data_IF_636018785954
#
_entry.id   IF_636018785954
#
_cell.length_a   1.000
_cell.length_b   1.000
_cell.length_c   1.000
_cell.angle_alpha   90.00
_cell.angle_beta   90.00
_cell.angle_gamma   90.00
#
_symmetry.space_group_name_H-M   'P 1'
#
loop_
_entity.id
_entity.type
_entity.pdbx_description
1 polymer ?
#
# COMPACT_ATOMS: atom_id res chain seq x y z
N UNK A 1 11.44 6.98 9.54
CA UNK A 1 12.17 5.84 8.45
C UNK A 1 10.81 6.18 7.63
N UNK A 2 10.85 6.05 6.36
CA UNK A 2 9.63 6.02 5.31
C UNK A 2 10.40 5.75 3.94
N UNK A 3 9.19 4.71 3.32
CA UNK A 3 9.34 4.35 1.56
C UNK A 3 8.19 4.41 1.52
N UNK A 4 8.65 4.60 -0.30
CA UNK A 4 7.25 4.66 -1.12
C UNK A 4 7.89 3.71 -2.28
N UNK A 5 6.61 2.70 -2.21
CA UNK A 5 6.55 1.72 -4.16
C UNK A 5 5.58 1.90 -4.36
N UNK A 6 5.56 1.60 -5.65
CA UNK A 6 4.98 2.19 -6.65
C UNK A 6 4.81 1.17 -7.95
N UNK A 7 3.64 -0.30 -7.91
CA UNK A 7 3.54 -0.83 -8.86
C UNK A 7 2.94 0.41 -10.21
N UNK A 8 3.68 0.19 -11.67
CA UNK A 8 3.48 1.06 -12.99
C UNK A 8 2.84 0.14 -13.85
N UNK A 9 2.04 1.15 -14.34
CA UNK A 9 0.99 0.69 -15.70
C UNK A 9 2.12 1.28 -16.76
N UNK A 10 2.52 -0.04 -17.68
CA UNK A 10 3.69 -0.03 -18.86
C UNK A 10 3.71 1.32 -19.71
N UNK A 11 2.49 1.56 -19.88
CA UNK A 11 2.09 2.62 -21.13
C UNK A 11 2.46 4.12 -20.69
N UNK A 12 1.56 4.12 -19.80
CA UNK A 12 1.62 5.85 -18.94
C UNK A 12 2.61 5.89 -17.52
N UNK A 13 2.91 4.84 -16.93
CA UNK A 13 4.19 5.11 -16.15
C UNK A 13 3.34 5.61 -14.83
N UNK A 14 1.91 5.69 -14.70
CA UNK A 14 1.06 6.15 -13.73
C UNK A 14 1.51 4.76 -12.33
N UNK A 15 0.80 5.37 -11.00
CA UNK A 15 0.54 4.51 -10.12
C UNK A 15 -0.76 3.68 -10.37
N UNK A 16 -0.81 1.98 -10.89
CA UNK A 16 -1.48 1.70 -10.61
C UNK A 16 -2.34 1.58 -9.26
N UNK A 17 -1.36 0.52 -8.66
CA UNK A 17 -1.16 1.13 -7.08
C UNK A 17 0.18 1.93 -6.52
N UNK A 18 -0.16 2.82 -5.78
CA UNK A 18 0.94 2.95 -5.35
C UNK A 18 1.02 3.06 -3.57
N UNK A 19 2.11 2.81 -2.88
CA UNK A 19 2.20 2.90 -0.90
C UNK A 19 3.23 3.14 -0.64
N UNK A 20 2.71 4.88 0.25
CA UNK A 20 4.06 5.30 0.99
C UNK A 20 3.63 4.79 2.21
N UNK A 21 4.66 4.95 3.03
CA UNK A 21 4.64 4.39 4.74
C UNK A 21 5.97 5.06 5.01
N UNK A 22 5.20 5.47 6.39
CA UNK A 22 6.49 6.44 7.30
C UNK A 22 6.34 6.00 8.87
N UNK A 23 6.94 5.65 9.38
CA UNK A 23 6.78 5.49 10.97
C UNK A 23 7.58 7.14 11.58
N UNK A 24 6.40 7.62 12.21
CA UNK A 24 6.67 8.71 13.05
C UNK A 24 6.41 8.42 14.43
N UNK A 25 7.43 8.42 14.72
CA UNK A 25 7.71 8.05 16.35
C UNK A 25 6.99 6.30 16.65
N UNK A 26 6.03 6.49 17.46
CA UNK A 26 4.94 5.46 17.81
C UNK A 26 4.37 5.17 17.02
N UNK A 27 3.70 6.17 16.11
CA UNK A 27 2.74 5.63 14.95
C UNK A 27 3.59 5.66 13.65
N UNK A 28 2.34 4.57 12.50
CA UNK A 28 2.70 4.53 11.49
C UNK A 28 1.41 4.74 10.57
N UNK A 29 1.83 5.42 9.38
CA UNK A 29 0.74 6.24 8.58
C UNK A 29 1.35 5.34 6.73
N UNK A 30 -0.04 5.15 6.67
CA UNK A 30 0.56 3.88 5.09
C UNK A 30 -0.95 4.87 4.41
N UNK A 31 -0.47 5.36 3.04
CA UNK A 31 -1.32 5.72 2.36
C UNK A 31 -1.10 5.06 0.64
N UNK A 32 -2.11 5.12 0.47
CA UNK A 32 -2.53 4.00 -0.60
C UNK A 32 -2.64 5.35 -2.02
N UNK A 33 -1.90 5.45 -3.15
CA UNK A 33 -2.91 6.11 -3.74
C UNK A 33 -3.17 5.48 -5.55
N UNK A 34 -3.50 6.13 -6.05
CA UNK A 34 -4.04 5.24 -7.75
C UNK A 34 -5.04 4.11 -7.57
N UNK A 35 -5.37 3.54 -6.17
CA UNK A 35 -6.20 2.44 -6.28
C UNK A 35 -7.63 2.59 -6.08
N UNK A 36 -7.64 3.86 -5.86
CA UNK A 36 -8.97 4.08 -5.20
C UNK A 36 -9.84 5.71 -5.91
N UNK A 37 -10.80 5.80 -6.16
CA UNK A 37 -10.70 7.48 -6.90
C UNK A 37 -10.30 8.54 -6.16
N UNK A 38 -9.60 8.30 -4.65
CA UNK A 38 -8.93 9.14 -3.99
C UNK A 38 -7.88 8.96 -3.42
N UNK A 39 -6.86 9.06 -3.08
CA UNK A 39 -5.54 8.82 -1.89
C UNK A 39 -6.59 8.25 -0.69
N UNK A 40 -5.99 7.43 0.32
CA UNK A 40 -6.57 7.33 1.44
C UNK A 40 -5.90 6.41 2.36
N UNK A 41 -6.30 5.90 3.73
CA UNK A 41 -5.42 5.40 4.53
C UNK A 41 -5.62 4.46 4.85
N UNK A 42 -4.96 3.21 4.69
CA UNK A 42 -4.85 1.66 5.05
C UNK A 42 -5.06 1.75 6.50
N UNK A 43 -5.94 1.65 7.13
CA UNK A 43 -5.72 1.68 8.55
C UNK A 43 -5.38 0.39 9.00
N UNK A 44 -5.34 -0.64 8.82
CA UNK A 44 -5.36 -2.21 8.88
C UNK A 44 -3.88 -2.56 8.98
N UNK A 45 -3.24 -1.91 7.42
CA UNK A 45 -2.10 -2.09 7.95
C UNK A 45 -1.12 -0.75 8.90
N UNK A 46 -1.78 0.18 8.88
CA UNK A 46 -1.06 1.24 10.08
C UNK A 46 -1.25 0.42 11.22
N UNK A 47 -2.32 -0.29 12.04
CA UNK A 47 -2.12 -0.84 12.88
C UNK A 47 -1.29 -1.85 12.95
N UNK A 48 -0.98 -3.20 12.17
CA UNK A 48 -0.09 -3.93 12.45
C UNK A 48 1.65 -3.58 12.26
N UNK A 49 1.56 -2.56 11.48
CA UNK A 49 3.27 -2.15 11.13
C UNK A 49 3.53 -1.16 12.81
N UNK A 50 2.38 -0.63 13.36
CA UNK A 50 2.43 0.42 14.50
C UNK A 50 2.64 -1.31 15.55
N UNK A 51 2.43 -2.30 15.95
CA UNK A 51 3.13 -3.53 16.38
C UNK A 51 4.31 -3.35 16.37
N UNK A 52 4.31 -3.86 14.99
CA UNK A 52 5.79 -4.00 14.51
C UNK A 52 6.19 -3.53 13.46
N UNK A 53 7.08 -2.86 13.27
CA UNK A 53 7.91 -2.13 11.73
C UNK A 53 8.52 -3.00 11.15
N UNK A 54 7.80 -3.58 10.77
CA UNK A 54 8.77 -5.09 9.25
C UNK A 54 8.27 -5.50 8.68
N UNK A 55 8.90 -5.80 7.18
CA UNK A 55 8.24 -6.33 6.12
C UNK A 55 7.13 -7.71 6.21
N UNK A 56 6.72 -8.33 7.64
CA UNK A 56 6.35 -9.36 7.47
C UNK A 56 4.54 -9.25 8.53
N UNK A 57 4.83 -7.79 8.83
CA UNK A 57 3.78 -7.14 9.67
C UNK A 57 2.65 -7.11 8.78
N UNK A 58 3.08 -6.44 7.09
CA UNK A 58 2.33 -6.66 5.77
C UNK A 58 1.33 -7.77 5.26
N UNK A 59 1.82 -9.41 5.80
CA UNK A 59 1.76 -10.66 5.44
C UNK A 59 0.39 -11.08 6.42
N UNK A 60 -0.75 -11.65 5.21
CA UNK A 60 -2.51 -12.06 5.15
C UNK A 60 -3.07 -10.65 5.50
N UNK A 61 -2.11 -9.52 5.46
CA UNK A 61 -3.61 -8.36 5.57
C UNK A 61 -4.56 -8.54 4.33
N UNK A 62 -5.30 -8.07 4.36
CA UNK A 62 -6.76 -7.73 3.53
C UNK A 62 -7.24 -6.61 3.14
N UNK A 63 -7.02 -6.10 2.53
CA UNK A 63 -7.63 -4.62 2.04
C UNK A 63 -9.37 -4.91 1.06
N UNK A 64 -10.50 -4.52 2.07
CA UNK A 64 -11.44 -4.29 0.82
C UNK A 64 -11.74 -3.56 -0.22
N UNK A 65 -11.91 -4.59 -1.26
CA UNK A 65 -12.01 -4.03 -2.75
C UNK A 65 -12.97 -3.37 -3.05
N UNK A 66 -14.36 -3.54 -1.99
CA UNK A 66 -15.67 -2.30 -2.75
C UNK A 66 -15.26 -1.01 -3.05
N UNK A 67 -14.31 -0.18 -2.65
CA UNK A 67 -13.90 0.99 -2.59
C UNK A 67 -13.18 1.65 -3.77
N UNK A 68 -12.64 0.32 -4.42
CA UNK A 68 -11.27 0.15 -5.11
C UNK A 68 -11.77 0.64 -6.78
N UNK A 69 -10.67 0.94 -7.43
CA UNK A 69 -11.31 0.65 -9.05
C UNK A 69 -11.48 -0.29 -10.04
N UNK A 70 -12.22 -0.28 -10.33
CA UNK A 70 -12.08 -1.78 -11.59
C UNK A 70 -12.25 -0.92 -13.10
N UNK A 71 -11.03 -1.37 -14.28
CA UNK A 71 -10.66 -1.03 -14.95
C UNK A 71 -9.98 -1.94 -16.22
N UNK A 72 -9.84 -1.70 -17.59
CA UNK A 72 -9.23 -2.05 -18.35
C UNK A 72 -7.62 -2.61 -17.95
N UNK A 73 -6.88 -1.63 -16.81
CA UNK A 73 -5.85 -1.85 -16.49
C UNK A 73 -5.66 -2.78 -15.17
N UNK A 74 -6.83 -3.14 -14.43
CA UNK A 74 -6.74 -3.98 -13.56
C UNK A 74 -7.93 -4.04 -12.72
N UNK A 75 -8.47 -5.07 -11.72
CA UNK A 75 -9.67 -5.56 -11.12
C UNK A 75 -9.47 -4.30 -9.83
N UNK A 76 -10.59 -4.20 -9.62
CA UNK A 76 -10.31 -3.99 -7.45
C UNK A 76 -9.47 -5.21 -6.80
N UNK A 77 -10.20 -6.06 -7.21
CA UNK A 77 -9.17 -7.68 -6.14
C UNK A 77 -7.80 -7.56 -6.66
N UNK A 78 -7.52 -7.18 -7.42
CA UNK A 78 -5.79 -7.02 -7.90
C UNK A 78 -5.46 -6.11 -7.17
N UNK A 79 -6.37 -4.64 -7.38
CA UNK A 79 -5.31 -3.75 -6.91
C UNK A 79 -5.78 -3.91 -5.15
N UNK A 80 -6.61 -4.42 -4.29
CA UNK A 80 -6.82 -5.10 -3.21
C UNK A 80 -5.46 -5.94 -2.57
N UNK A 81 -5.33 -6.96 -3.38
CA UNK A 81 -4.12 -7.61 -2.91
C UNK A 81 -2.77 -6.69 -3.53
N UNK A 82 -2.57 -6.24 -4.27
CA UNK A 82 -1.76 -4.74 -4.33
C UNK A 82 -1.10 -4.48 -3.21
N UNK A 83 -2.10 -3.89 -2.73
CA UNK A 83 -2.00 -3.08 -1.45
C UNK A 83 -0.78 -3.40 -0.17
N UNK A 84 -1.18 -4.70 0.21
CA UNK A 84 0.19 -5.45 0.68
C UNK A 84 0.92 -5.80 0.86
N UNK A 85 1.15 -6.39 -0.68
CA UNK A 85 2.44 -6.39 -1.35
C UNK A 85 3.29 -5.23 -1.43
N UNK A 86 2.77 -4.47 -1.86
CA UNK A 86 3.55 -3.10 -1.93
C UNK A 86 3.71 -2.20 -0.69
N UNK A 87 2.66 -2.22 0.58
CA UNK A 87 3.17 -1.51 1.45
C UNK A 87 4.98 -2.73 2.24
N UNK A 88 4.43 -4.06 1.73
CA UNK A 88 5.83 -4.65 2.69
C UNK A 88 7.02 -4.25 1.56
N UNK A 89 6.97 -4.22 0.40
CA UNK A 89 8.07 -3.27 -0.12
C UNK A 89 8.52 -2.10 0.33
N UNK A 90 7.48 -1.39 0.47
CA UNK A 90 7.82 0.20 0.56
C UNK A 90 8.17 0.19 2.32
N UNK A 91 7.82 -0.92 3.27
CA UNK A 91 8.58 -0.91 4.35
C UNK A 91 10.04 -1.65 4.95
N UNK A 92 10.64 -2.88 3.50
CA UNK A 92 11.87 -2.39 3.03
C UNK A 92 12.86 -1.77 2.65
N UNK A 93 11.94 -0.66 1.74
CA UNK A 93 13.32 0.13 1.64
C UNK A 93 13.23 1.38 2.86
N UNK A 94 12.05 1.49 3.46
CA UNK A 94 12.38 2.01 4.23
C UNK A 94 13.20 1.99 5.48
N UNK A 95 13.37 0.95 5.95
CA UNK A 95 14.37 -0.65 6.72
C UNK A 95 15.68 0.02 5.83
N UNK A 96 16.09 0.09 4.67
CA UNK A 96 17.43 -0.22 4.18
C UNK A 96 17.49 -0.80 3.48
#
# INVERSE_FOLDING_TARGET
KAGYEKFRQPASRFALVGVFVAQLGKAVRVAVTGAAACAFRAKSLEEALTQRFAPEACDGIRVSAATLNNDIHGSAEYRAHLIPVLARRAVQKALG
#
